data_IF_978080407671
#
_entry.id   IF_978080407671
#
_cell.length_a   1.000
_cell.length_b   1.000
_cell.length_c   1.000
_cell.angle_alpha   90.00
_cell.angle_beta   90.00
_cell.angle_gamma   90.00
#
_symmetry.space_group_name_H-M   'P 1'
#
loop_
_entity.id
_entity.type
_entity.pdbx_description
1 polymer ?
#
# COMPACT_ATOMS: atom_id res chain seq x y z
N UNK A 1 -11.77 -31.36 28.83
CA UNK A 1 -13.43 -30.79 29.60
C UNK A 1 -13.01 -29.86 30.90
N UNK A 2 -13.20 -28.67 30.43
CA UNK A 2 -13.98 -28.00 31.70
C UNK A 2 -14.06 -26.30 31.00
N UNK A 3 -15.67 -26.11 30.80
CA UNK A 3 -16.82 -24.74 31.30
C UNK A 3 -16.09 -23.53 30.60
N UNK A 4 -16.61 -23.06 29.73
CA UNK A 4 -18.29 -22.37 29.64
C UNK A 4 -18.11 -21.41 30.35
N UNK A 5 -17.94 -20.17 29.80
CA UNK A 5 -18.70 -19.00 31.15
C UNK A 5 -19.21 -18.15 29.30
N UNK A 6 -20.37 -18.02 29.17
CA UNK A 6 -21.30 -16.81 28.25
C UNK A 6 -21.59 -15.41 29.33
N UNK A 7 -21.88 -14.66 28.21
CA UNK A 7 -22.60 -13.73 28.52
C UNK A 7 -22.55 -12.05 29.22
N UNK A 8 -22.85 -10.93 28.67
CA UNK A 8 -22.17 -9.63 29.18
C UNK A 8 -22.50 -8.52 28.34
N UNK A 9 -23.93 -8.35 27.88
CA UNK A 9 -24.21 -7.55 27.35
C UNK A 9 -24.79 -6.35 28.19
N UNK A 10 -24.38 -5.43 28.30
CA UNK A 10 -25.64 -4.42 29.29
C UNK A 10 -24.97 -2.98 28.30
N UNK A 11 -26.18 -2.34 27.84
CA UNK A 11 -26.92 -1.39 27.02
C UNK A 11 -26.93 0.01 28.37
N UNK A 12 -26.27 1.03 28.49
CA UNK A 12 -26.94 2.23 29.06
C UNK A 12 -26.12 3.63 27.93
N UNK A 13 -27.19 4.30 27.22
CA UNK A 13 -28.25 5.07 27.17
C UNK A 13 -28.00 6.33 27.36
N UNK A 14 -28.25 7.34 26.72
CA UNK A 14 -28.93 8.61 26.42
C UNK A 14 -27.77 9.65 27.15
N UNK A 15 -27.56 10.69 26.34
CA UNK A 15 -28.10 12.33 26.50
C UNK A 15 -28.03 12.81 25.54
N UNK A 16 -29.48 13.90 25.58
CA UNK A 16 -30.17 14.68 24.48
C UNK A 16 -29.24 15.38 23.27
N UNK A 17 -30.14 16.09 22.66
CA UNK A 17 -29.49 17.21 21.87
C UNK A 17 -30.66 17.81 21.02
N UNK A 18 -31.90 17.79 21.62
CA UNK A 18 -33.00 18.36 20.83
C UNK A 18 -32.76 19.99 21.10
N UNK A 19 -32.67 20.63 19.63
CA UNK A 19 -32.25 22.36 19.34
C UNK A 19 -32.99 21.92 18.06
N UNK A 20 -33.86 23.07 18.16
CA UNK A 20 -34.47 23.94 17.17
C UNK A 20 -35.00 23.61 15.84
N UNK A 21 -36.66 23.70 16.26
CA UNK A 21 -37.57 23.70 15.05
C UNK A 21 -37.67 25.34 14.93
N UNK A 22 -37.31 25.22 13.58
CA UNK A 22 -37.51 27.13 12.92
C UNK A 22 -38.06 27.30 11.67
N UNK A 23 -38.92 27.73 11.38
CA UNK A 23 -39.72 27.81 10.07
C UNK A 23 -39.44 29.00 9.31
N UNK A 24 -39.27 28.49 7.72
CA UNK A 24 -39.92 29.42 7.10
C UNK A 24 -38.51 30.27 6.36
N UNK A 25 -38.35 29.66 4.94
CA UNK A 25 -38.23 31.15 4.00
C UNK A 25 -37.77 29.89 2.99
N UNK A 26 -38.41 30.58 1.93
CA UNK A 26 -38.14 29.94 0.29
C UNK A 26 -37.10 30.32 -0.41
N UNK A 27 -36.36 29.49 -0.62
CA UNK A 27 -35.14 29.43 -2.21
C UNK A 27 -34.91 28.56 -2.35
N UNK A 28 -35.44 27.79 -3.54
CA UNK A 28 -34.91 27.05 -3.93
C UNK A 28 -34.02 27.28 -5.68
N UNK A 29 -33.19 26.95 -5.69
CA UNK A 29 -32.76 26.29 -7.04
C UNK A 29 -31.91 25.08 -6.69
N UNK A 30 -33.07 23.65 -7.45
CA UNK A 30 -32.64 23.09 -8.61
C UNK A 30 -30.96 22.53 -8.60
N UNK A 31 -31.02 21.17 -8.03
CA UNK A 31 -29.71 20.23 -8.08
C UNK A 31 -29.22 20.63 -9.49
N UNK A 32 -28.03 19.72 -9.55
CA UNK A 32 -27.57 18.40 -9.11
C UNK A 32 -26.13 18.20 -8.58
N UNK A 33 -25.88 16.86 -8.40
CA UNK A 33 -24.54 16.25 -8.32
C UNK A 33 -23.41 16.33 -6.61
N UNK A 34 -23.48 15.27 -6.33
CA UNK A 34 -22.19 14.45 -5.76
C UNK A 34 -21.37 15.11 -5.03
N UNK A 35 -22.23 15.03 -3.56
CA UNK A 35 -21.02 14.82 -2.65
C UNK A 35 -19.73 13.86 -2.52
N UNK A 36 -19.28 13.57 -3.84
CA UNK A 36 -17.96 13.30 -3.74
C UNK A 36 -17.66 13.12 -2.29
N UNK A 37 -17.75 12.37 -1.41
CA UNK A 37 -16.26 12.38 -0.03
C UNK A 37 -15.60 12.08 -1.11
N UNK A 38 -14.44 13.27 -0.93
CA UNK A 38 -12.93 13.57 -0.99
C UNK A 38 -12.24 11.93 0.01
N UNK A 39 -12.28 10.90 -0.13
CA UNK A 39 -11.30 10.91 0.25
C UNK A 39 -10.09 11.00 0.33
N UNK A 40 -9.55 11.94 1.39
CA UNK A 40 -8.42 11.54 1.15
C UNK A 40 -7.29 11.02 0.39
N UNK A 41 -6.98 11.40 -0.42
CA UNK A 41 -6.52 11.22 -1.97
C UNK A 41 -4.47 10.82 -1.06
N UNK A 42 -4.82 9.78 -0.29
CA UNK A 42 -3.41 8.90 0.37
C UNK A 42 -2.18 9.34 -0.24
N UNK A 43 -1.68 10.13 -0.21
CA UNK A 43 -0.65 10.61 -1.16
C UNK A 43 0.06 9.14 -1.63
N UNK A 44 -0.10 8.41 -2.26
CA UNK A 44 0.98 7.24 -3.07
C UNK A 44 2.20 7.77 -2.63
N UNK A 45 3.10 7.50 -2.05
CA UNK A 45 4.67 7.72 -2.00
C UNK A 45 5.22 6.87 -3.03
N UNK A 46 5.33 7.56 -4.22
CA UNK A 46 5.75 6.70 -5.42
C UNK A 46 7.43 6.63 -5.17
N UNK A 47 7.84 5.47 -5.55
CA UNK A 47 9.20 5.48 -5.68
C UNK A 47 9.83 6.77 -6.95
N UNK A 48 10.92 7.45 -7.03
CA UNK A 48 10.98 8.70 -8.28
C UNK A 48 12.32 7.75 -8.78
N UNK A 49 11.75 7.71 -10.16
CA UNK A 49 12.21 6.96 -11.21
C UNK A 49 13.73 7.38 -11.12
N UNK A 50 14.86 6.44 -11.60
CA UNK A 50 16.07 6.56 -11.57
C UNK A 50 16.14 6.44 -13.47
N UNK A 51 17.51 7.73 -13.39
CA UNK A 51 18.02 7.57 -15.24
C UNK A 51 18.21 6.39 -15.46
N UNK A 52 17.56 6.02 -16.82
CA UNK A 52 18.06 5.82 -17.68
C UNK A 52 19.75 4.93 -17.67
N UNK A 53 20.29 4.18 -18.26
CA UNK A 53 21.61 4.02 -17.99
C UNK A 53 22.58 4.77 -16.83
N UNK A 54 21.63 4.64 -15.90
CA UNK A 54 22.83 4.42 -14.12
C UNK A 54 23.23 3.38 -14.45
N UNK A 55 25.00 2.85 -13.41
CA UNK A 55 25.05 1.68 -12.90
C UNK A 55 24.19 1.00 -12.36
N UNK A 56 23.94 -0.23 -12.99
CA UNK A 56 23.21 -1.55 -12.15
C UNK A 56 23.26 -1.56 -10.32
N UNK A 57 24.28 -1.34 -10.39
CA UNK A 57 24.98 -1.28 -9.02
C UNK A 57 24.29 0.20 -7.80
N UNK A 58 24.83 1.11 -8.49
CA UNK A 58 24.42 2.17 -8.08
C UNK A 58 22.89 2.53 -8.30
N UNK A 59 21.85 2.07 -9.22
CA UNK A 59 20.53 2.25 -9.62
C UNK A 59 19.87 1.08 -8.39
N UNK A 60 20.41 -0.20 -7.72
CA UNK A 60 20.33 -0.94 -6.83
C UNK A 60 20.12 -0.68 -5.79
N UNK A 61 21.11 0.33 -5.46
CA UNK A 61 21.68 1.11 -3.97
C UNK A 61 20.59 2.19 -4.02
N UNK A 62 20.16 3.11 -4.53
CA UNK A 62 19.14 3.93 -4.79
C UNK A 62 18.15 3.68 -4.43
N UNK A 63 17.75 2.32 -5.06
CA UNK A 63 16.16 1.84 -5.20
C UNK A 63 15.85 1.56 -3.99
N UNK A 64 17.08 0.74 -3.21
CA UNK A 64 17.48 0.19 -1.68
C UNK A 64 16.68 1.26 -1.09
N UNK A 65 17.76 2.14 -0.74
CA UNK A 65 17.51 3.42 0.02
C UNK A 65 16.27 4.10 -0.38
N UNK A 66 15.62 4.39 -1.38
CA UNK A 66 13.83 4.75 -1.73
C UNK A 66 13.13 3.90 -0.89
N UNK A 67 13.22 2.82 -1.02
CA UNK A 67 12.12 1.45 -0.74
C UNK A 67 12.24 1.77 1.05
N UNK A 68 13.69 1.52 1.53
CA UNK A 68 14.10 1.32 2.99
C UNK A 68 13.15 2.47 3.72
N UNK A 69 12.88 3.77 2.90
CA UNK A 69 12.80 5.48 3.48
C UNK A 69 11.13 5.29 3.60
N UNK A 70 10.40 3.84 2.92
CA UNK A 70 9.24 3.78 3.06
C UNK A 70 8.03 3.18 4.47
N UNK A 71 7.12 3.86 4.50
CA UNK A 71 6.50 3.22 5.80
C UNK A 71 6.58 1.54 5.78
N UNK A 72 6.41 1.06 6.70
CA UNK A 72 6.33 -0.24 6.98
C UNK A 72 7.39 -1.43 6.43
N UNK A 73 8.07 -0.74 5.96
CA UNK A 73 9.42 -1.84 5.51
C UNK A 73 10.61 -2.00 6.14
N UNK A 74 10.87 -3.26 6.34
CA UNK A 74 11.83 -3.20 7.39
C UNK A 74 13.26 -3.91 6.26
N UNK A 75 13.30 -4.20 4.68
CA UNK A 75 13.94 -4.69 4.24
C UNK A 75 13.94 -4.50 2.68
N UNK A 76 14.88 -4.31 1.85
CA UNK A 76 14.82 -4.62 0.40
C UNK A 76 16.05 -5.50 -0.09
N UNK A 77 15.94 -6.23 -1.04
CA UNK A 77 17.17 -6.96 -1.61
C UNK A 77 16.86 -7.07 -3.25
N UNK A 78 18.03 -6.68 -4.62
CA UNK A 78 17.90 -7.02 -5.62
C UNK A 78 18.92 -8.01 -5.74
N UNK A 79 18.29 -9.22 -6.43
CA UNK A 79 19.19 -10.55 -6.04
C UNK A 79 19.60 -11.13 -8.07
N UNK A 80 20.16 -11.88 -8.53
CA UNK A 80 19.55 -12.99 -9.54
C UNK A 80 19.86 -14.31 -8.80
N UNK A 81 18.95 -14.97 -9.58
CA UNK A 81 18.94 -16.87 -9.14
C UNK A 81 18.60 -17.36 -10.28
N UNK A 82 19.28 -18.41 -10.84
CA UNK A 82 18.73 -18.97 -11.93
C UNK A 82 18.07 -18.02 -13.22
N UNK A 83 19.37 -17.02 -13.54
CA UNK A 83 18.88 -16.09 -14.59
C UNK A 83 17.75 -15.54 -14.55
N UNK A 84 16.73 -15.25 -13.38
CA UNK A 84 15.70 -14.45 -13.31
C UNK A 84 16.29 -13.61 -12.13
N UNK A 85 15.86 -12.19 -12.46
CA UNK A 85 16.35 -11.23 -11.29
C UNK A 85 15.21 -11.27 -10.48
N UNK A 86 15.50 -11.01 -9.11
CA UNK A 86 14.43 -10.98 -7.94
C UNK A 86 14.68 -9.49 -7.04
N UNK A 87 13.81 -9.19 -6.74
CA UNK A 87 13.19 -7.88 -5.76
C UNK A 87 12.48 -8.28 -5.06
N UNK A 88 12.89 -8.37 -3.50
CA UNK A 88 12.23 -8.55 -2.55
C UNK A 88 11.83 -7.66 -1.67
N UNK A 89 10.59 -7.23 -1.05
CA UNK A 89 10.61 -6.28 0.05
C UNK A 89 10.21 -6.89 1.16
N UNK A 90 10.67 -6.47 2.55
CA UNK A 90 10.34 -7.35 3.35
C UNK A 90 9.48 -5.96 4.39
N UNK A 91 8.22 -6.39 4.96
CA UNK A 91 6.87 -5.75 5.37
C UNK A 91 7.40 -5.56 7.09
N UNK A 92 6.43 -4.91 7.90
CA UNK A 92 6.24 -4.93 9.05
C UNK A 92 4.93 -6.44 9.33
N UNK A 93 4.84 -6.80 10.18
CA UNK A 93 3.70 -7.71 10.36
C UNK A 93 2.08 -7.30 9.96
N UNK A 94 1.54 -7.21 9.28
CA UNK A 94 -0.21 -6.31 9.59
C UNK A 94 0.16 -5.91 8.11
N UNK A 95 1.08 -5.11 7.65
CA UNK A 95 0.70 -4.43 6.57
C UNK A 95 -0.36 -4.49 5.46
N UNK A 96 -0.62 -3.07 4.91
CA UNK A 96 -1.99 -3.22 4.26
C UNK A 96 -1.62 -3.78 2.91
N UNK A 97 -2.62 -4.88 2.65
CA UNK A 97 -1.93 -5.94 0.97
C UNK A 97 -2.09 -4.46 -0.09
N UNK A 98 -2.85 -3.71 -0.18
CA UNK A 98 -3.12 -2.57 -1.30
C UNK A 98 -1.96 -2.16 -1.22
N UNK A 99 -1.32 -1.33 -0.16
CA UNK A 99 0.12 -0.23 -0.51
C UNK A 99 1.03 -1.58 -0.67
N UNK A 100 1.24 -2.40 -0.07
CA UNK A 100 2.36 -3.75 -0.17
C UNK A 100 2.38 -3.74 -2.35
N UNK A 101 1.39 -4.19 -2.56
CA UNK A 101 1.16 -4.13 -4.32
C UNK A 101 1.69 -3.09 -4.56
N UNK A 102 1.16 -1.87 -3.88
CA UNK A 102 1.54 -0.83 -5.56
C UNK A 102 2.83 -0.97 -4.88
N UNK A 103 3.56 -0.89 -3.68
CA UNK A 103 5.56 -0.39 -4.37
C UNK A 103 6.04 -1.46 -4.83
N UNK A 104 5.24 -2.95 -4.92
CA UNK A 104 5.84 -4.07 -5.61
C UNK A 104 5.99 -3.31 -6.96
N UNK A 105 4.95 -3.24 -7.50
CA UNK A 105 4.12 -2.80 -8.90
C UNK A 105 5.46 -1.38 -9.42
N UNK A 106 5.91 -0.57 -7.92
CA UNK A 106 6.52 0.74 -8.75
C UNK A 106 8.15 0.11 -8.32
N UNK A 107 8.25 -0.66 -7.78
CA UNK A 107 9.81 -1.29 -7.62
C UNK A 107 10.01 -2.24 -9.09
N UNK A 108 8.63 -3.04 -9.51
CA UNK A 108 9.06 -3.74 -10.86
C UNK A 108 8.98 -3.30 -11.79
N UNK A 109 8.28 -1.95 -12.08
CA UNK A 109 8.50 -0.91 -12.76
C UNK A 109 9.70 0.02 -13.06
N UNK A 110 10.85 -0.04 -11.91
CA UNK A 110 11.81 0.46 -11.92
C UNK A 110 13.04 -0.97 -12.72
N UNK A 111 12.81 -1.57 -12.10
CA UNK A 111 13.75 -3.15 -12.46
C UNK A 111 13.59 -3.37 -13.50
N UNK A 112 12.23 -2.66 -14.56
CA UNK A 112 12.04 -3.24 -16.12
C UNK A 112 13.11 -2.49 -16.81
N UNK A 113 13.39 -1.01 -16.27
CA UNK A 113 14.15 -0.20 -16.91
C UNK A 113 16.02 -0.80 -16.65
N UNK A 114 15.76 -0.96 -15.41
CA UNK A 114 17.67 -1.58 -15.30
C UNK A 114 17.65 -2.86 -15.90
N UNK A 115 16.71 -3.46 -15.71
CA UNK A 115 17.07 -4.99 -16.05
C UNK A 115 16.08 -5.46 -17.22
N UNK A 116 16.18 -4.72 -18.68
CA UNK A 116 15.47 -4.62 -19.94
C UNK A 116 16.53 -6.29 -20.08
N UNK A 117 14.92 -7.05 -20.87
CA UNK A 117 15.15 -8.46 -21.40
C UNK A 117 15.57 -9.54 -20.81
N UNK A 118 15.55 -9.21 -19.23
CA UNK A 118 15.83 -10.29 -18.32
C UNK A 118 14.22 -10.89 -17.81
N UNK A 119 14.09 -11.63 -17.71
CA UNK A 119 12.84 -12.24 -16.68
C UNK A 119 12.99 -11.83 -15.12
N UNK A 120 11.85 -10.55 -14.52
CA UNK A 120 11.93 -10.56 -13.40
C UNK A 120 10.99 -11.41 -12.23
N UNK A 121 11.06 -11.03 -10.93
CA UNK A 121 9.74 -11.13 -10.07
C UNK A 121 10.50 -10.38 -8.84
N UNK A 122 9.50 -9.90 -8.53
CA UNK A 122 9.34 -9.10 -7.34
C UNK A 122 8.54 -9.57 -6.23
N UNK A 123 8.48 -9.66 -5.00
CA UNK A 123 7.79 -10.25 -3.83
C UNK A 123 7.69 -9.61 -2.87
N UNK A 124 6.61 -9.80 -1.80
CA UNK A 124 6.26 -8.81 -1.03
C UNK A 124 6.49 -10.04 0.26
N UNK A 125 7.23 -9.77 1.35
CA UNK A 125 7.35 -10.51 2.45
C UNK A 125 7.15 -9.89 3.96
N UNK A 126 6.38 -10.97 4.53
CA UNK A 126 5.65 -10.23 5.66
C UNK A 126 5.71 -11.66 6.91
N UNK A 127 5.92 -11.30 8.28
CA UNK A 127 6.57 -12.89 9.21
C UNK A 127 7.21 -14.20 7.92
N UNK A 128 8.08 -13.83 7.49
CA UNK A 128 9.18 -14.25 6.66
C UNK A 128 8.23 -15.20 6.03
N UNK A 129 7.37 -14.86 5.54
CA UNK A 129 6.60 -15.73 4.58
C UNK A 129 6.08 -14.62 2.83
N UNK A 130 5.93 -15.27 2.24
CA UNK A 130 5.67 -14.71 0.40
C UNK A 130 4.02 -14.18 0.43
N UNK A 131 3.78 -12.62 1.01
CA UNK A 131 2.65 -12.20 0.66
C UNK A 131 1.86 -11.92 -0.41
N UNK A 132 2.67 -12.06 -1.90
CA UNK A 132 2.37 -11.40 -2.60
C UNK A 132 3.49 -11.87 -3.11
N UNK A 133 3.67 -11.78 -5.05
CA UNK A 133 4.77 -11.65 -5.66
C UNK A 133 3.98 -11.70 -7.29
N UNK A 134 5.16 -10.49 -8.22
CA UNK A 134 4.54 -10.23 -9.45
C UNK A 134 5.54 -10.79 -10.37
N UNK A 135 5.02 -11.53 -11.08
CA UNK A 135 6.19 -11.97 -12.05
C UNK A 135 5.88 -11.07 -13.86
N UNK A 136 7.22 -11.05 -14.09
CA UNK A 136 7.51 -10.38 -15.75
C UNK A 136 8.42 -11.15 -16.45
N UNK A 137 7.83 -11.43 -17.45
CA UNK A 137 8.59 -11.85 -18.60
C UNK A 137 8.33 -11.55 -20.24
N UNK A 138 10.08 -10.69 -20.46
CA UNK A 138 9.85 -9.79 -21.37
C UNK A 138 9.76 -10.37 -22.95
#
# INVERSE_FOLDING_TARGET
MLRKLSMGLIIAVLIFGIGGCGNTNKNQPQNPAAEQQQNENVKSEYLTPIPEGTPIGESNLKLSEQIMAQKDVLGTQIYEQQGITYGDITFNAGVDKAYANQLLGELLAQMKINYSGMPLTVQGISDGQVIDSINFKP
#
